data_IF_029439208858
#
_entry.id   IF_029439208858
#
_cell.length_a   1.000
_cell.length_b   1.000
_cell.length_c   1.000
_cell.angle_alpha   90.00
_cell.angle_beta   90.00
_cell.angle_gamma   90.00
#
_symmetry.space_group_name_H-M   'P 1'
#
loop_
_entity.id
_entity.type
_entity.pdbx_description
1 polymer ?
#
# COMPACT_ATOMS: atom_id res chain seq x y z
N UNK A 1 13.38 -6.22 12.68
CA UNK A 1 12.75 -6.00 13.75
C UNK A 1 12.50 -7.63 14.53
N UNK A 2 12.41 -7.68 16.30
CA UNK A 2 12.00 -9.35 16.47
C UNK A 2 10.45 -8.65 17.20
N UNK A 3 9.52 -9.75 16.64
CA UNK A 3 8.06 -9.91 17.26
C UNK A 3 7.79 -11.17 17.63
N UNK A 4 7.54 -11.45 18.86
CA UNK A 4 7.21 -12.65 19.52
C UNK A 4 8.43 -14.21 18.97
N UNK A 5 9.76 -13.57 19.36
CA UNK A 5 11.06 -14.14 19.06
C UNK A 5 11.34 -14.69 17.48
N UNK A 6 9.94 -13.97 16.67
CA UNK A 6 10.26 -14.39 15.34
C UNK A 6 11.10 -13.30 14.65
N UNK A 7 11.93 -13.37 13.97
CA UNK A 7 12.93 -11.80 12.98
C UNK A 7 12.29 -11.64 11.96
N UNK A 8 11.54 -10.39 11.64
CA UNK A 8 11.08 -9.72 10.87
C UNK A 8 11.90 -8.74 10.34
N UNK A 9 12.43 -8.48 8.80
CA UNK A 9 12.24 -7.41 7.81
C UNK A 9 10.82 -6.80 8.11
N UNK A 10 11.32 -5.14 8.25
CA UNK A 10 10.46 -3.97 8.41
C UNK A 10 10.66 -3.18 7.25
N UNK A 11 10.24 -3.01 6.54
CA UNK A 11 10.59 -1.84 5.52
C UNK A 11 9.22 -0.84 5.45
N UNK A 12 9.93 0.18 5.57
CA UNK A 12 9.17 2.10 5.67
C UNK A 12 9.67 2.72 4.83
N UNK A 13 8.05 2.90 3.98
CA UNK A 13 8.34 3.29 2.41
C UNK A 13 7.78 4.38 2.48
N UNK A 14 7.95 5.40 1.57
CA UNK A 14 7.35 6.64 1.39
C UNK A 14 7.76 6.58 -0.29
N UNK A 15 6.01 6.21 -1.01
CA UNK A 15 5.88 6.07 -2.31
C UNK A 15 5.64 7.25 -3.02
N UNK A 16 6.43 7.67 -4.13
CA UNK A 16 6.26 8.97 -5.01
C UNK A 16 4.84 8.87 -5.41
N UNK A 17 4.32 10.42 -5.76
CA UNK A 17 3.47 10.55 -6.22
C UNK A 17 3.28 9.71 -8.02
N UNK A 18 4.48 10.04 -8.56
CA UNK A 18 5.11 9.61 -10.17
C UNK A 18 5.82 8.77 -9.58
N UNK A 19 5.74 7.92 -11.34
CA UNK A 19 6.91 7.03 -11.76
C UNK A 19 6.83 5.89 -10.60
N UNK A 20 5.75 5.28 -9.60
CA UNK A 20 5.39 4.02 -9.16
C UNK A 20 5.89 2.80 -9.34
N UNK A 21 5.75 2.62 -10.78
CA UNK A 21 5.90 1.62 -11.50
C UNK A 21 7.56 1.13 -10.90
N UNK A 22 8.37 2.17 -10.98
CA UNK A 22 10.48 1.92 -11.18
C UNK A 22 10.54 1.52 -10.03
N UNK A 23 9.87 2.78 -8.62
CA UNK A 23 9.88 2.52 -7.25
C UNK A 23 9.73 1.44 -6.82
N UNK A 24 8.26 0.67 -7.04
CA UNK A 24 8.15 -0.70 -6.62
C UNK A 24 9.01 -2.05 -7.17
N UNK A 25 9.45 -2.00 -8.49
CA UNK A 25 10.10 -2.62 -9.27
C UNK A 25 11.77 -2.84 -8.62
N UNK A 26 12.04 -1.23 -7.67
CA UNK A 26 13.40 -1.80 -7.24
C UNK A 26 13.02 -1.93 -5.88
N UNK A 27 12.20 -1.61 -5.27
CA UNK A 27 11.77 -1.89 -4.45
C UNK A 27 11.82 -3.71 -3.62
N UNK A 28 10.78 -4.29 -4.49
CA UNK A 28 10.82 -5.76 -5.04
C UNK A 28 12.04 -6.45 -5.18
N UNK A 29 12.75 -5.90 -6.22
CA UNK A 29 14.16 -6.37 -5.85
C UNK A 29 15.31 -6.17 -4.71
N UNK A 30 14.82 -5.56 -4.08
CA UNK A 30 15.81 -5.24 -2.86
C UNK A 30 15.43 -5.86 -1.65
N UNK A 31 13.56 -6.23 -1.76
CA UNK A 31 13.74 -7.00 -0.19
C UNK A 31 13.95 -8.76 -1.29
N UNK A 32 13.86 -8.95 -2.19
CA UNK A 32 14.25 -10.27 -2.62
C UNK A 32 15.58 -10.92 -2.36
N UNK A 33 16.78 -9.93 -2.18
CA UNK A 33 17.58 -9.61 -2.34
C UNK A 33 18.11 -10.16 -0.58
N UNK A 34 17.37 -9.36 0.52
CA UNK A 34 17.29 -9.72 1.58
C UNK A 34 17.02 -11.12 2.14
N UNK A 35 16.32 -11.89 1.26
CA UNK A 35 16.04 -13.21 1.37
C UNK A 35 15.61 -14.08 2.96
N UNK A 36 14.88 -12.82 3.32
CA UNK A 36 13.97 -12.62 4.72
C UNK A 36 12.22 -12.67 4.38
N UNK A 37 11.78 -13.88 4.94
CA UNK A 37 10.73 -14.84 4.97
C UNK A 37 9.47 -13.81 5.64
N UNK A 38 9.75 -13.47 6.47
CA UNK A 38 8.75 -12.85 7.78
C UNK A 38 8.78 -10.92 7.00
N UNK A 39 7.86 -10.61 6.60
CA UNK A 39 7.91 -9.21 6.20
C UNK A 39 7.20 -8.40 6.14
N UNK A 40 7.29 -6.95 6.90
CA UNK A 40 5.96 -6.26 6.98
C UNK A 40 6.59 -4.64 6.43
N UNK A 41 5.40 -4.64 5.72
CA UNK A 41 5.62 -2.93 5.01
C UNK A 41 4.58 -2.08 5.31
N UNK A 42 5.23 -1.17 5.63
CA UNK A 42 4.40 0.31 6.31
C UNK A 42 4.76 1.21 5.19
N UNK A 43 4.08 2.46 5.89
CA UNK A 43 4.46 3.77 5.38
C UNK A 43 3.37 4.28 4.52
N UNK A 44 3.87 5.48 3.59
CA UNK A 44 2.89 6.12 3.11
C UNK A 44 3.00 5.66 1.23
N UNK A 45 1.90 4.68 0.32
CA UNK A 45 1.83 4.05 -0.27
C UNK A 45 1.70 5.08 -1.93
N UNK A 46 1.09 6.01 -1.18
CA UNK A 46 0.41 7.61 -2.15
C UNK A 46 -0.51 6.84 -3.38
N UNK A 47 -0.98 5.59 -3.14
CA UNK A 47 -1.71 4.53 -3.89
C UNK A 47 -2.82 4.32 -2.88
N UNK A 48 -4.10 3.96 -3.54
CA UNK A 48 -5.45 3.52 -3.51
C UNK A 48 -5.54 2.07 -3.77
N UNK A 49 -6.17 1.42 -2.79
CA UNK A 49 -5.87 0.03 -3.40
C UNK A 49 -7.44 -0.39 -3.23
N UNK A 50 -8.26 0.29 -2.80
CA UNK A 50 -9.73 -0.26 -2.93
C UNK A 50 -10.88 0.97 -3.53
N UNK A 51 -10.69 1.44 -4.33
CA UNK A 51 -11.87 2.76 -5.01
C UNK A 51 -13.01 2.94 -4.12
N UNK A 52 -13.54 1.94 -3.74
CA UNK A 52 -14.89 1.72 -3.10
C UNK A 52 -14.79 2.30 -1.84
N UNK A 53 -13.76 1.48 -1.19
CA UNK A 53 -13.56 1.34 0.78
C UNK A 53 -12.71 2.33 0.72
N UNK A 54 -11.54 3.11 -0.14
CA UNK A 54 -10.58 3.45 0.35
C UNK A 54 -10.78 5.00 -0.06
N UNK A 55 -11.91 5.45 -0.70
CA UNK A 55 -12.08 6.61 -1.40
C UNK A 55 -13.55 7.07 -0.78
N UNK A 56 -13.50 8.25 -0.34
CA UNK A 56 -14.83 8.85 0.19
C UNK A 56 -15.34 8.68 -0.30
N UNK A 57 -15.67 9.24 -2.21
CA UNK A 57 -16.41 9.67 -2.73
C UNK A 57 -17.32 7.61 -3.20
N UNK A 58 -16.50 6.30 -2.75
CA UNK A 58 -16.85 5.51 -2.83
C UNK A 58 -16.86 4.75 -4.57
N UNK A 59 -15.44 5.05 -5.43
CA UNK A 59 -16.21 4.97 -6.77
C UNK A 59 -16.55 5.50 -7.72
N UNK A 60 -17.52 6.66 -7.51
CA UNK A 60 -18.29 7.56 -8.10
C UNK A 60 -17.26 8.58 -8.86
N UNK A 61 -16.35 9.23 -8.28
CA UNK A 61 -15.85 9.70 -9.04
C UNK A 61 -14.54 9.12 -9.30
N UNK A 62 -14.28 8.05 -10.47
CA UNK A 62 -13.43 7.52 -10.65
C UNK A 62 -12.18 8.42 -11.10
N UNK A 63 -11.45 9.68 -11.21
CA UNK A 63 -10.46 9.90 -11.86
C UNK A 63 -9.37 8.86 -11.53
N UNK A 64 -9.33 7.74 -12.48
CA UNK A 64 -7.70 6.78 -12.42
C UNK A 64 -6.66 7.55 -11.85
N UNK A 65 -6.33 8.40 -11.06
CA UNK A 65 -5.57 8.81 -10.24
C UNK A 65 -5.08 8.04 -9.09
N UNK A 66 -3.86 7.85 -9.08
CA UNK A 66 -3.48 7.22 -7.68
C UNK A 66 -4.38 5.60 -7.73
N UNK A 67 -4.48 5.03 -8.17
CA UNK A 67 -4.92 3.72 -8.21
C UNK A 67 -3.14 2.80 -7.87
N UNK A 68 -3.41 1.85 -6.65
CA UNK A 68 -2.06 0.94 -7.00
C UNK A 68 -1.61 0.35 -7.70
N UNK A 69 -0.48 0.86 -8.43
CA UNK A 69 0.37 -0.29 -9.77
C UNK A 69 0.04 -1.31 -9.50
N UNK A 70 0.11 -1.86 -10.67
CA UNK A 70 0.29 -3.88 -10.99
C UNK A 70 1.52 -4.19 -10.54
N UNK A 71 2.31 -3.57 -10.85
CA UNK A 71 3.78 -4.33 -10.28
C UNK A 71 3.68 -3.92 -9.12
N UNK A 72 3.03 -3.16 -7.85
CA UNK A 72 3.17 -3.69 -6.47
C UNK A 72 2.27 -4.45 -6.10
N UNK A 73 0.68 -4.48 -6.49
CA UNK A 73 0.31 -6.04 -6.27
C UNK A 73 0.61 -6.90 -6.45
N UNK A 74 1.63 -7.32 -8.08
CA UNK A 74 2.28 -8.40 -8.43
C UNK A 74 3.64 -8.71 -7.02
N UNK A 75 4.37 -7.82 -6.91
CA UNK A 75 5.23 -8.24 -5.58
C UNK A 75 4.52 -8.33 -4.33
N UNK A 76 3.37 -8.07 -4.15
CA UNK A 76 2.78 -8.03 -2.32
C UNK A 76 2.33 -9.83 -2.72
N UNK A 77 1.74 -10.26 -3.84
CA UNK A 77 1.20 -11.71 -4.27
C UNK A 77 2.38 -12.51 -4.18
N UNK A 78 3.90 -12.30 -4.44
CA UNK A 78 4.62 -13.20 -5.00
C UNK A 78 5.30 -12.87 -3.42
N UNK A 79 5.47 -12.09 -2.73
CA UNK A 79 5.68 -12.16 -1.23
C UNK A 79 4.80 -12.92 -0.46
N UNK A 80 3.71 -13.11 -0.49
CA UNK A 80 2.46 -13.39 0.08
C UNK A 80 1.79 -12.30 0.78
N UNK A 81 2.21 -11.01 0.95
CA UNK A 81 1.83 -9.96 1.64
C UNK A 81 0.08 -9.75 1.53
N UNK A 82 -0.41 -9.07 2.78
CA UNK A 82 -1.65 -9.14 3.04
C UNK A 82 -1.99 -7.61 3.18
N UNK A 83 -2.58 -6.93 3.05
CA UNK A 83 -3.28 -5.61 3.70
C UNK A 83 -4.24 -6.10 5.40
N UNK A 84 -3.35 -6.01 6.30
CA UNK A 84 -3.48 -5.94 7.74
C UNK A 84 -4.78 -5.36 8.32
N UNK A 85 -4.90 -3.78 7.80
CA UNK A 85 -6.00 -3.43 8.22
C UNK A 85 -7.47 -3.58 7.59
N UNK A 86 -7.38 -3.81 6.06
CA UNK A 86 -8.63 -4.09 5.63
C UNK A 86 -9.26 -5.25 5.76
N UNK A 87 -7.97 -6.60 6.13
CA UNK A 87 -8.54 -7.96 6.66
C UNK A 87 -8.91 -7.80 7.81
N UNK A 88 -8.58 -7.24 9.07
CA UNK A 88 -9.21 -6.58 9.99
C UNK A 88 -9.93 -5.77 9.86
N UNK A 89 -10.50 -4.87 9.21
CA UNK A 89 -11.36 -4.11 9.20
C UNK A 89 -11.79 -4.03 7.35
N UNK A 90 -12.83 -4.94 7.07
CA UNK A 90 -13.31 -5.37 6.09
C UNK A 90 -14.44 -4.63 5.59
N UNK A 91 -15.03 -4.18 6.41
CA UNK A 91 -16.75 -3.56 6.22
C UNK A 91 -16.19 -1.65 6.41
N UNK A 92 -15.15 -1.42 7.26
CA UNK A 92 -15.21 -0.11 7.99
C UNK A 92 -14.76 0.98 6.04
N UNK A 93 -15.22 2.58 6.47
CA UNK A 93 -14.34 3.28 5.75
C UNK A 93 -13.62 4.14 6.78
N UNK A 94 -11.70 3.70 6.67
CA UNK A 94 -11.17 4.93 7.31
C UNK A 94 -10.22 5.75 6.32
N UNK A 95 -10.30 6.73 6.09
CA UNK A 95 -9.00 7.51 5.56
C UNK A 95 -7.76 8.28 6.65
N UNK A 96 -6.55 8.37 5.30
CA UNK A 96 -5.17 8.89 6.32
C UNK A 96 -5.06 9.97 5.75
N UNK A 97 -5.56 10.31 4.65
CA UNK A 97 -5.33 11.64 3.89
C UNK A 97 -6.27 12.55 3.21
N UNK A 98 -6.47 13.88 3.09
CA UNK A 98 -7.49 14.43 2.94
C UNK A 98 -6.76 15.34 1.74
N UNK A 99 -7.65 15.52 0.09
CA UNK A 99 -7.22 16.22 -0.50
C UNK A 99 -7.88 17.28 -0.59
N UNK A 100 -7.16 18.47 -0.44
CA UNK A 100 -7.88 19.87 -0.54
C UNK A 100 -8.31 20.30 -2.29
N UNK A 101 -7.66 19.93 -2.86
CA UNK A 101 -8.07 20.22 -4.58
C UNK A 101 -8.74 19.40 -5.05
N UNK A 102 -8.87 18.24 -4.64
CA UNK A 102 -9.76 17.05 -5.17
C UNK A 102 -11.56 17.10 -3.71
N UNK A 103 -10.90 18.08 -2.48
CA UNK A 103 -12.01 17.65 -1.36
C UNK A 103 -12.76 16.19 -1.06
N UNK A 104 -11.61 15.54 -1.12
CA UNK A 104 -11.69 13.85 -0.91
C UNK A 104 -10.36 13.53 0.37
N UNK A 105 -11.53 12.57 0.71
CA UNK A 105 -10.39 11.55 1.48
C UNK A 105 -9.70 10.48 1.15
N UNK A 106 -9.24 9.53 1.09
CA UNK A 106 -8.42 8.77 0.93
C UNK A 106 -7.62 7.53 1.78
N UNK A 107 -7.24 6.61 1.61
CA UNK A 107 -6.27 5.80 2.29
C UNK A 107 -5.21 5.23 1.57
N UNK A 108 -3.93 6.25 1.63
CA UNK A 108 -3.05 5.59 1.14
C UNK A 108 -1.92 5.48 2.02
N UNK A 109 -2.18 5.12 3.19
CA UNK A 109 -1.54 4.25 4.48
C UNK A 109 -1.77 3.03 4.54
#
# INVERSE_FOLDING_TARGET
IWINSIPMLLVVIYAPNENQNSFFKQLHERIIALEKRNICILGDFNAIVDHQKDHSSGGRKRKKKRVLPKVCEEMMSELSLIDVWRKLNAKEKQFTFYSNPQQSWTRID
#
